data_IF_930010162469
#
_entry.id   IF_930010162469
#
_cell.length_a   1.000
_cell.length_b   1.000
_cell.length_c   1.000
_cell.angle_alpha   90.00
_cell.angle_beta   90.00
_cell.angle_gamma   90.00
#
_symmetry.space_group_name_H-M   'P 1'
#
loop_
_entity.id
_entity.type
_entity.pdbx_description
1 polymer ?
#
# COMPACT_ATOMS: atom_id res chain seq x y z
N UNK A 1 8.00 6.38 10.39
CA UNK A 1 7.71 6.31 8.94
C UNK A 1 7.00 4.90 8.69
N UNK A 2 5.87 5.00 8.26
CA UNK A 2 4.53 3.44 8.17
C UNK A 2 4.11 4.53 7.07
N UNK A 3 4.64 4.42 5.67
CA UNK A 3 3.88 5.45 4.57
C UNK A 3 3.67 3.88 3.43
N UNK A 4 4.14 2.46 3.81
CA UNK A 4 3.46 1.30 2.86
C UNK A 4 2.32 1.18 3.51
N UNK A 5 1.45 1.78 2.83
CA UNK A 5 0.46 0.81 3.31
C UNK A 5 0.24 -0.69 2.99
N UNK A 6 -0.43 -1.18 3.98
CA UNK A 6 -0.49 -2.57 4.06
C UNK A 6 -1.41 -3.59 4.29
N UNK A 7 -1.95 -4.65 3.79
CA UNK A 7 -3.33 -4.86 4.09
C UNK A 7 -3.10 -6.10 5.49
N UNK A 8 -1.93 -6.24 5.91
CA UNK A 8 -2.12 -6.86 7.67
C UNK A 8 -2.56 -5.99 8.58
N UNK A 9 -2.11 -4.35 8.31
CA UNK A 9 -2.50 -3.49 8.89
C UNK A 9 -4.15 -3.46 9.44
N UNK A 10 -4.68 -3.68 8.17
CA UNK A 10 -5.84 -3.85 8.32
C UNK A 10 -6.70 -4.94 9.11
N UNK A 11 -5.85 -6.16 8.63
CA UNK A 11 -6.48 -7.39 9.25
C UNK A 11 -6.56 -7.05 11.33
N UNK A 12 -5.40 -6.65 11.32
CA UNK A 12 -5.04 -6.71 13.09
C UNK A 12 -5.40 -5.36 12.98
N UNK A 13 -5.56 -4.17 12.61
CA UNK A 13 -6.90 -3.09 12.58
C UNK A 13 -7.90 -3.44 13.29
N UNK A 14 -8.58 -4.63 12.40
CA UNK A 14 -9.86 -4.96 12.41
C UNK A 14 -10.87 -4.28 12.01
N UNK A 15 -10.65 -2.89 11.67
CA UNK A 15 -11.53 -1.55 11.28
C UNK A 15 -11.27 -1.06 10.39
N UNK A 16 -11.97 -0.84 9.46
CA UNK A 16 -11.72 0.39 8.28
C UNK A 16 -11.94 1.26 8.69
N UNK A 17 -11.53 3.04 8.63
CA UNK A 17 -12.28 3.98 9.52
C UNK A 17 -12.24 5.01 8.38
N UNK A 18 -12.02 5.19 7.34
CA UNK A 18 -11.81 5.97 6.21
C UNK A 18 -11.85 5.67 4.37
N UNK A 19 -12.65 7.14 4.08
CA UNK A 19 -12.51 6.37 2.35
C UNK A 19 -10.96 5.85 1.84
N UNK A 20 -10.37 6.78 1.95
CA UNK A 20 -8.39 5.77 1.66
C UNK A 20 -8.10 4.81 2.12
N UNK A 21 -8.88 4.08 3.21
CA UNK A 21 -8.50 3.25 3.87
C UNK A 21 -9.95 2.10 2.84
N UNK A 22 -10.63 2.22 2.66
CA UNK A 22 -11.79 1.52 1.86
C UNK A 22 -11.11 1.45 0.57
N UNK A 23 -10.70 2.33 -0.12
CA UNK A 23 -10.59 2.10 -1.57
C UNK A 23 -8.96 1.52 -1.67
N UNK A 24 -8.17 1.70 -0.93
CA UNK A 24 -7.03 0.58 -1.06
C UNK A 24 -7.30 -0.77 -0.55
N UNK A 25 -8.31 -1.22 0.03
CA UNK A 25 -8.38 -2.52 1.10
C UNK A 25 -9.55 -3.33 -0.90
N UNK A 26 -10.19 -2.19 -1.08
CA UNK A 26 -10.83 -2.92 -2.68
C UNK A 26 -9.69 -2.73 -3.67
N UNK A 27 -8.82 -2.29 -3.39
CA UNK A 27 -7.62 -2.93 -4.45
C UNK A 27 -6.88 -4.13 -3.81
N UNK A 28 -6.59 -3.99 -2.62
CA UNK A 28 -6.13 -5.32 -1.89
C UNK A 28 -7.24 -6.85 -2.47
N UNK A 29 -8.81 -6.58 -1.88
CA UNK A 29 -9.22 -7.72 -2.32
C UNK A 29 -8.97 -7.91 -3.88
N UNK A 30 -8.86 -6.94 -5.14
CA UNK A 30 -8.45 -7.71 -6.48
C UNK A 30 -7.25 -8.13 -6.67
N UNK A 31 -6.45 -7.97 -5.59
CA UNK A 31 -4.81 -8.60 -5.69
C UNK A 31 -5.15 -10.37 -4.96
N UNK A 32 -5.68 -10.31 -3.86
CA UNK A 32 -5.84 -11.24 -2.99
C UNK A 32 -6.53 -12.14 -3.54
N UNK A 33 -7.81 -11.83 -4.79
CA UNK A 33 -8.03 -12.89 -5.48
C UNK A 33 -7.55 -13.89 -6.42
N UNK A 34 -6.30 -13.16 -6.90
CA UNK A 34 -5.52 -13.82 -7.91
C UNK A 34 -4.45 -14.90 -7.11
N UNK A 35 -4.01 -14.25 -6.24
CA UNK A 35 -3.44 -15.09 -5.07
C UNK A 35 -4.27 -16.40 -4.45
N UNK A 36 -5.29 -16.53 -3.97
CA UNK A 36 -5.97 -17.04 -3.09
C UNK A 36 -6.76 -18.08 -4.17
N UNK A 37 -6.28 -17.91 -5.77
CA UNK A 37 -6.76 -19.01 -6.46
C UNK A 37 -6.24 -20.74 -5.53
N UNK A 38 -5.11 -21.06 -5.43
CA UNK A 38 -4.06 -21.46 -4.57
C UNK A 38 -3.23 -21.76 -3.66
N UNK A 39 -4.11 -20.87 -2.56
CA UNK A 39 -3.32 -20.39 -1.61
C UNK A 39 -4.08 -20.26 0.19
N UNK A 40 -4.45 -21.71 0.56
CA UNK A 40 -5.68 -21.32 1.72
C UNK A 40 -5.29 -20.06 2.52
N UNK A 41 -3.75 -19.46 2.73
CA UNK A 41 -3.37 -18.21 3.47
C UNK A 41 -4.20 -17.36 3.35
N UNK A 42 -4.24 -16.82 1.73
CA UNK A 42 -4.44 -16.00 0.73
C UNK A 42 -6.30 -16.35 0.81
N UNK A 43 -6.82 -17.58 0.82
CA UNK A 43 -8.54 -17.31 0.89
C UNK A 43 -8.84 -16.73 2.11
N UNK A 44 -8.03 -17.22 3.24
CA UNK A 44 -8.16 -16.38 4.51
C UNK A 44 -8.42 -15.28 4.94
N UNK A 45 -6.81 -14.54 4.51
CA UNK A 45 -7.04 -13.26 4.07
C UNK A 45 -8.17 -12.11 3.43
N UNK A 46 -8.21 -12.72 2.31
CA UNK A 46 -9.39 -11.92 1.62
C UNK A 46 -10.70 -12.30 2.27
N UNK A 47 -11.33 -13.53 3.01
CA UNK A 47 -12.14 -13.05 3.76
C UNK A 47 -12.39 -12.59 4.76
N UNK A 48 -11.45 -12.19 5.55
CA UNK A 48 -11.11 -11.29 7.10
C UNK A 48 -11.49 -9.79 6.01
N UNK A 49 -11.03 -9.57 5.08
CA UNK A 49 -11.15 -7.93 4.25
C UNK A 49 -12.02 -7.76 4.02
N UNK A 50 -12.88 -8.67 2.87
CA UNK A 50 -14.40 -8.34 2.30
C UNK A 50 -15.25 -8.22 3.49
N UNK A 51 -15.17 -9.15 5.08
CA UNK A 51 -16.05 -8.89 5.77
C UNK A 51 -15.96 -6.93 6.27
N UNK A 52 -14.68 -6.48 6.06
CA UNK A 52 -14.25 -5.38 6.21
C UNK A 52 -14.60 -4.22 5.77
N UNK A 53 -14.54 -4.74 4.54
CA UNK A 53 -15.03 -3.65 3.18
C UNK A 53 -16.74 -3.34 3.65
N UNK A 54 -17.30 -4.98 3.75
CA UNK A 54 -18.88 -4.90 3.52
C UNK A 54 -19.52 -3.99 4.81
N UNK A 55 -18.94 -3.84 5.87
CA UNK A 55 -18.90 -3.61 7.48
C UNK A 55 -18.66 -2.14 7.11
N UNK A 56 -17.80 -1.34 6.28
CA UNK A 56 -17.61 0.28 5.90
C UNK A 56 -18.84 0.32 5.23
N UNK A 57 -19.13 -0.28 4.27
CA UNK A 57 -20.19 0.18 3.14
C UNK A 57 -21.52 0.41 3.38
N UNK A 58 -21.89 -0.60 4.50
CA UNK A 58 -23.17 -0.69 5.37
C UNK A 58 -23.10 0.53 6.12
N UNK A 59 -22.44 0.94 6.94
CA UNK A 59 -22.14 2.23 7.24
C UNK A 59 -22.61 3.49 7.05
N UNK A 60 -21.34 3.53 5.66
CA UNK A 60 -21.47 4.81 5.18
C UNK A 60 -21.94 5.02 3.98
N UNK A 61 -22.45 3.99 3.15
CA UNK A 61 -22.63 3.44 1.65
C UNK A 61 -23.86 2.98 1.57
N UNK A 62 -24.75 2.82 2.55
CA UNK A 62 -25.98 2.15 2.62
C UNK A 62 -27.26 2.90 2.29
N UNK A 63 -27.47 4.18 2.90
CA UNK A 63 -28.23 5.18 2.89
C UNK A 63 -28.15 5.86 1.63
N UNK A 64 -28.66 5.86 0.73
CA UNK A 64 -28.73 6.09 -0.97
C UNK A 64 -29.04 7.91 -0.82
N UNK A 65 -30.19 8.13 0.48
CA UNK A 65 -30.75 9.03 0.76
C UNK A 65 -29.64 10.54 1.20
N UNK A 66 -28.51 9.83 2.03
CA UNK A 66 -27.53 10.59 2.71
C UNK A 66 -26.40 10.71 1.41
N UNK A 67 -26.59 10.19 0.21
CA UNK A 67 -25.45 10.52 -0.13
C UNK A 67 -25.06 11.85 -0.96
N UNK A 68 -23.89 12.41 -0.79
CA UNK A 68 -24.27 14.39 -1.28
C UNK A 68 -23.18 13.65 -2.48
N UNK A 69 -23.36 14.80 -3.43
CA UNK A 69 -22.22 15.27 -4.30
C UNK A 69 -20.47 15.37 -3.92
N UNK A 70 -20.50 16.24 -2.53
CA UNK A 70 -19.72 16.53 -2.01
C UNK A 70 -18.71 14.66 -1.40
N UNK A 71 -19.53 14.26 -0.90
CA UNK A 71 -19.05 12.86 -0.56
C UNK A 71 -18.47 12.36 -1.81
N UNK A 72 -19.18 11.63 -3.39
CA UNK A 72 -19.07 11.60 -4.04
C UNK A 72 -17.71 12.11 -4.70
N UNK A 73 -17.13 13.18 -4.54
CA UNK A 73 -16.32 14.16 -5.12
C UNK A 73 -14.94 13.31 -4.11
N UNK A 74 -15.32 13.09 -2.50
CA UNK A 74 -14.33 12.96 -1.59
C UNK A 74 -13.99 11.48 -1.99
N UNK A 75 -14.80 10.75 -2.06
CA UNK A 75 -14.49 9.27 -2.75
C UNK A 75 -13.75 9.27 -3.96
N UNK A 76 -14.13 9.80 -4.55
CA UNK A 76 -12.93 9.56 -6.41
C UNK A 76 -11.77 10.60 -5.92
N UNK A 77 -11.37 11.17 -5.03
CA UNK A 77 -9.97 11.78 -4.62
C UNK A 77 -9.49 10.31 -3.88
N UNK A 78 -10.13 10.29 -3.11
CA UNK A 78 -8.63 9.17 -2.30
C UNK A 78 -9.26 7.78 -3.14
N UNK A 79 -10.09 7.22 -4.09
CA UNK A 79 -9.91 6.08 -5.11
C UNK A 79 -8.24 6.88 -6.17
N UNK A 80 -8.53 7.71 -6.37
CA UNK A 80 -7.47 8.88 -7.42
C UNK A 80 -6.01 8.50 -6.36
N UNK A 81 -6.24 8.74 -4.99
CA UNK A 81 -4.77 8.35 -4.27
C UNK A 81 -4.52 7.33 -3.96
N UNK A 82 -5.07 6.45 -3.93
CA UNK A 82 -5.20 5.15 -4.06
C UNK A 82 -4.63 4.21 -4.87
N UNK A 83 -5.33 4.72 -5.90
CA UNK A 83 -4.54 3.92 -7.25
C UNK A 83 -3.09 4.80 -7.92
N UNK A 84 -2.75 5.70 -7.45
CA UNK A 84 -1.37 6.07 -7.70
C UNK A 84 -0.39 5.13 -6.48
N UNK A 85 -0.44 4.85 -5.10
CA UNK A 85 0.22 4.22 -4.61
C UNK A 85 0.02 2.95 -5.86
N UNK A 86 -1.08 2.42 -5.97
CA UNK A 86 -0.98 0.92 -6.61
C UNK A 86 -0.19 0.83 -7.82
N UNK A 87 0.16 2.15 -8.61
CA UNK A 87 1.16 1.93 -9.23
C UNK A 87 2.32 2.27 -8.93
N UNK A 88 2.76 2.43 -8.29
CA UNK A 88 3.53 2.88 -7.43
C UNK A 88 4.59 1.13 -6.92
N UNK A 89 3.58 0.51 -6.55
CA UNK A 89 3.62 -0.65 -5.77
C UNK A 89 3.97 -1.58 -6.89
N UNK A 90 3.24 -1.56 -8.45
CA UNK A 90 3.22 -2.46 -9.10
C UNK A 90 4.77 -2.18 -9.92
N UNK A 91 4.72 -0.64 -10.09
CA UNK A 91 6.17 -0.25 -11.10
C UNK A 91 7.24 -0.62 -9.98
N UNK A 92 7.49 -0.88 -8.78
CA UNK A 92 8.47 -1.57 -8.13
C UNK A 92 8.99 -3.08 -8.28
N UNK A 93 7.24 -3.61 -8.09
CA UNK A 93 7.19 -4.84 -8.37
C UNK A 93 8.24 -5.48 -9.28
N UNK A 94 7.52 -4.65 -10.63
CA UNK A 94 8.06 -4.93 -12.31
C UNK A 94 9.71 -4.76 -12.26
N UNK A 95 10.08 -3.43 -11.25
CA UNK A 95 11.48 -2.84 -11.25
C UNK A 95 12.50 -4.32 -10.67
N UNK A 96 12.36 -4.58 -9.71
CA UNK A 96 12.55 -5.60 -9.14
C UNK A 96 13.11 -6.71 -9.54
N UNK A 97 11.66 -7.31 -10.29
CA UNK A 97 11.88 -8.68 -11.04
C UNK A 97 12.18 -8.19 -12.54
N UNK A 98 12.43 -7.50 -13.34
CA UNK A 98 13.28 -7.14 -14.31
C UNK A 98 14.83 -7.60 -13.52
N UNK A 99 15.19 -6.77 -12.62
CA UNK A 99 16.52 -6.99 -12.47
C UNK A 99 16.55 -8.39 -11.81
N UNK A 100 16.31 -8.93 -11.26
CA UNK A 100 16.56 -10.52 -10.94
C UNK A 100 16.28 -11.34 -12.10
N UNK A 101 15.55 -11.17 -12.97
CA UNK A 101 15.60 -11.93 -14.37
C UNK A 101 16.99 -11.40 -14.81
N UNK A 102 17.52 -10.39 -15.15
CA UNK A 102 18.76 -10.25 -15.60
C UNK A 102 19.81 -10.28 -15.07
N UNK A 103 20.07 -10.71 -14.13
CA UNK A 103 21.06 -11.08 -12.77
C UNK A 103 21.06 -12.76 -12.46
N UNK A 104 19.94 -13.64 -13.44
CA UNK A 104 19.33 -15.08 -13.20
C UNK A 104 18.56 -15.20 -11.71
N UNK A 105 18.37 -14.59 -11.20
CA UNK A 105 17.89 -14.85 -10.05
C UNK A 105 16.93 -14.73 -9.88
N UNK A 106 15.61 -15.47 -9.04
CA UNK A 106 14.56 -15.93 -8.37
C UNK A 106 14.17 -14.93 -7.51
N UNK A 107 12.67 -14.70 -7.15
CA UNK A 107 12.11 -14.02 -6.33
C UNK A 107 12.69 -15.20 -4.97
N UNK A 108 12.54 -16.25 -4.88
CA UNK A 108 13.34 -16.90 -3.67
C UNK A 108 14.46 -17.06 -3.12
N UNK A 109 15.38 -16.44 -4.19
CA UNK A 109 16.84 -16.29 -3.67
C UNK A 109 17.14 -14.76 -3.24
N UNK A 110 16.30 -13.87 -3.82
CA UNK A 110 16.09 -12.67 -3.14
C UNK A 110 15.58 -12.59 -2.06
N UNK A 111 14.36 -13.64 -1.40
CA UNK A 111 14.03 -13.73 -0.42
C UNK A 111 15.37 -14.18 0.61
N UNK A 112 15.90 -15.52 0.07
CA UNK A 112 17.04 -15.62 0.87
C UNK A 112 18.11 -14.99 1.16
N UNK A 113 18.71 -13.78 0.40
CA UNK A 113 19.68 -12.57 0.32
C UNK A 113 18.86 -11.61 1.34
N UNK A 114 17.45 -11.57 0.96
CA UNK A 114 17.43 -10.72 2.62
C UNK A 114 16.85 -11.34 4.08
N UNK A 115 17.53 -12.24 3.76
CA UNK A 115 16.93 -12.95 5.47
C UNK A 115 15.90 -14.19 5.31
N UNK A 116 14.66 -13.43 4.65
CA UNK A 116 13.44 -13.93 4.51
C UNK A 116 13.66 -15.76 4.09
N UNK A 117 12.96 -16.64 5.15
CA UNK A 117 12.94 -17.44 5.09
C UNK A 117 11.98 -18.45 3.92
N UNK A 118 10.69 -17.58 3.97
CA UNK A 118 9.20 -18.42 4.07
C UNK A 118 9.02 -17.59 2.44
N UNK A 119 8.96 -18.81 0.88
CA UNK A 119 8.41 -18.32 0.11
C UNK A 119 6.87 -17.61 -0.01
N UNK A 120 6.11 -17.65 1.08
CA UNK A 120 4.81 -16.71 1.29
C UNK A 120 5.08 -15.70 2.13
N UNK A 121 6.00 -15.51 2.85
CA UNK A 121 6.37 -14.04 3.13
C UNK A 121 6.80 -12.87 1.89
N UNK A 122 7.75 -13.73 1.32
CA UNK A 122 8.41 -12.92 0.34
C UNK A 122 7.13 -12.71 -1.07
N UNK A 123 6.51 -13.37 -1.23
CA UNK A 123 5.23 -13.20 -2.04
C UNK A 123 4.40 -11.79 -1.14
N UNK A 124 4.20 -11.78 0.17
CA UNK A 124 3.26 -11.27 -0.26
C UNK A 124 4.13 -9.57 0.45
N UNK A 125 5.24 -9.50 0.28
CA UNK A 125 6.12 -8.13 0.30
C UNK A 125 6.35 -7.66 -1.48
N UNK A 126 6.05 -8.85 -2.30
CA UNK A 126 6.54 -8.89 -3.76
C UNK A 126 5.27 -7.72 -3.99
N UNK A 127 3.94 -8.21 -3.25
CA UNK A 127 2.56 -8.00 -3.76
C UNK A 127 1.66 -6.93 -3.14
N UNK A 128 2.61 -6.37 -1.96
CA UNK A 128 2.54 -4.90 -0.86
C UNK A 128 1.55 -5.84 -0.37
N UNK A 129 1.50 -6.89 0.55
CA UNK A 129 0.54 -7.34 1.67
C UNK A 129 1.46 -6.94 2.57
N UNK A 130 2.56 -7.15 2.80
CA UNK A 130 3.43 -6.84 3.78
C UNK A 130 4.49 -5.40 3.41
N UNK A 131 4.90 -4.47 4.00
CA UNK A 131 6.13 -4.19 3.57
C UNK A 131 7.22 -4.62 3.39
N UNK A 132 8.32 -3.97 2.85
CA UNK A 132 9.52 -4.28 3.10
C UNK A 132 9.93 -3.45 4.10
N UNK A 133 11.10 -3.77 5.16
CA UNK A 133 11.34 -3.10 5.71
C UNK A 133 12.61 -1.92 5.10
N UNK A 134 12.70 -0.86 5.64
CA UNK A 134 13.79 0.12 5.42
C UNK A 134 15.20 -0.72 5.06
N UNK A 135 15.59 -2.24 5.69
CA UNK A 135 16.93 -2.71 5.69
C UNK A 135 16.42 -3.23 4.51
N UNK A 136 15.74 -3.78 4.34
CA UNK A 136 15.32 -4.91 2.85
C UNK A 136 15.45 -4.13 1.44
N UNK A 137 14.71 -2.53 1.91
CA UNK A 137 14.64 -1.72 0.64
C UNK A 137 16.39 -1.28 0.18
N UNK A 138 17.13 -1.49 1.42
CA UNK A 138 18.43 -0.51 1.06
C UNK A 138 19.10 -2.21 0.92
N UNK A 139 19.25 -3.33 0.83
CA UNK A 139 19.95 -4.48 0.43
C UNK A 139 19.33 -4.59 -1.03
N UNK A 140 17.62 -4.70 -1.48
CA UNK A 140 17.38 -4.34 -2.93
C UNK A 140 18.20 -3.28 -3.55
N UNK A 141 18.11 -2.26 -3.14
CA UNK A 141 19.05 -0.85 -3.75
C UNK A 141 20.87 -1.33 -4.10
N UNK A 142 21.07 -2.38 -2.90
CA UNK A 142 22.62 -2.22 -3.42
C UNK A 142 22.75 -3.43 -4.31
N UNK A 143 22.06 -4.15 -4.12
CA UNK A 143 22.07 -5.72 -4.54
C UNK A 143 21.83 -5.11 -6.14
N UNK A 144 20.32 -4.96 -6.52
CA UNK A 144 19.70 -4.90 -8.15
C UNK A 144 20.03 -3.40 -8.72
N UNK A 145 20.78 -2.55 -7.96
CA UNK A 145 20.93 -1.19 -8.21
C UNK A 145 19.98 -0.31 -8.92
N UNK A 146 19.07 -0.52 -8.09
CA UNK A 146 18.05 0.33 -8.47
C UNK A 146 17.63 1.43 -7.53
N UNK A 147 17.34 2.75 -7.97
CA UNK A 147 17.48 4.00 -7.42
C UNK A 147 16.66 3.86 -6.20
N UNK A 148 16.87 4.52 -5.11
CA UNK A 148 16.15 4.11 -4.10
C UNK A 148 14.57 4.85 -4.04
N UNK A 149 14.93 6.05 -4.67
CA UNK A 149 13.51 6.95 -5.03
C UNK A 149 12.53 6.20 -5.80
N UNK A 150 12.75 4.67 -6.60
CA UNK A 150 11.65 4.02 -7.29
C UNK A 150 11.40 2.68 -6.22
N UNK A 151 12.43 2.30 -5.05
CA UNK A 151 11.51 1.31 -4.06
C UNK A 151 10.90 2.23 -2.87
N UNK A 152 10.86 3.36 -2.48
CA UNK A 152 10.71 4.51 -1.45
C UNK A 152 9.20 4.82 -2.26
N UNK A 153 8.05 4.59 -1.48
CA UNK A 153 7.11 6.11 -2.04
C UNK A 153 7.40 7.01 -1.44
N UNK A 154 7.75 8.45 -2.73
CA UNK A 154 7.91 9.92 -2.22
C UNK A 154 6.65 10.79 -1.87
N UNK A 155 5.86 9.88 -1.84
CA UNK A 155 4.03 10.61 -0.83
C UNK A 155 4.18 10.47 0.65
N UNK A 156 3.21 11.73 1.19
CA UNK A 156 3.00 11.23 2.01
C UNK A 156 1.73 11.32 2.51
N UNK A 157 1.57 11.01 4.07
CA UNK A 157 0.34 10.49 4.66
C UNK A 157 -0.44 11.53 4.99
N UNK A 158 -2.15 11.66 4.45
CA UNK A 158 -2.94 12.91 4.83
C UNK A 158 -2.62 13.51 6.12
N UNK A 159 -1.87 12.83 7.30
CA UNK A 159 -1.98 13.38 8.63
C UNK A 159 -0.83 13.94 8.45
N UNK A 160 0.17 13.35 8.15
CA UNK A 160 1.75 13.87 7.51
C UNK A 160 1.55 15.43 6.92
N UNK A 161 0.96 15.19 5.68
CA UNK A 161 0.71 16.49 4.83
C UNK A 161 -0.11 17.49 6.34
N UNK A 162 -1.05 17.34 6.56
CA UNK A 162 -2.07 18.26 7.53
C UNK A 162 -1.19 18.55 8.75
N UNK A 163 -0.34 18.10 9.08
CA UNK A 163 0.59 18.12 10.50
C UNK A 163 2.07 18.94 9.95
N UNK A 164 2.48 18.71 8.90
CA UNK A 164 3.54 19.70 8.74
C UNK A 164 3.02 20.85 7.87
N UNK A 165 1.84 21.26 6.96
CA UNK A 165 1.19 22.34 6.84
C UNK A 165 0.68 22.99 7.82
N UNK A 166 0.44 22.78 8.87
CA UNK A 166 -0.32 23.28 10.19
C UNK A 166 1.05 23.92 10.57
N UNK A 167 2.18 22.83 10.78
CA UNK A 167 3.50 23.51 11.26
C UNK A 167 4.07 24.96 10.68
N UNK A 168 4.28 24.39 9.08
CA UNK A 168 4.69 26.13 8.52
C UNK A 168 3.86 27.02 8.49
N UNK A 169 2.53 26.65 8.62
CA UNK A 169 1.65 27.90 8.83
C UNK A 169 1.99 28.44 10.40
N UNK A 170 1.99 27.98 11.40
CA UNK A 170 2.63 28.09 12.57
C UNK A 170 4.31 28.94 12.93
N UNK A 171 4.70 28.23 12.02
CA UNK A 171 6.10 29.10 11.59
C UNK A 171 6.27 30.59 10.98
N UNK A 172 5.22 30.63 10.57
CA UNK A 172 5.11 31.99 9.60
C UNK A 172 6.22 31.50 8.41
N UNK A 173 6.75 30.52 7.88
CA UNK A 173 7.39 30.21 6.82
C UNK A 173 6.71 29.59 5.58
N UNK A 174 5.94 30.83 4.61
CA UNK A 174 5.26 30.17 4.26
C UNK A 174 5.90 29.90 2.46
N UNK A 175 7.47 30.35 2.65
CA UNK A 175 8.26 30.00 1.47
C UNK A 175 8.47 28.19 1.50
N UNK A 176 8.18 27.64 2.58
CA UNK A 176 8.31 25.95 2.28
C UNK A 176 6.83 25.57 1.92
N UNK A 177 7.12 24.83 0.89
CA UNK A 177 6.53 24.08 0.35
C UNK A 177 6.07 22.76 0.19
N UNK A 178 5.32 22.07 0.65
CA UNK A 178 5.67 20.51 0.27
C UNK A 178 5.09 20.44 -1.09
N UNK A 179 6.51 19.68 -1.87
CA UNK A 179 6.41 19.04 -3.08
C UNK A 179 5.48 18.20 -3.47
N UNK A 180 4.34 18.32 -3.93
CA UNK A 180 3.51 17.15 -4.45
C UNK A 180 3.45 16.33 -5.47
#
# INVERSE_FOLDING_TARGET
MNTDFTIDEFIRKGIITDELELERALIADRKLRLLAKDNLHFKNLRKKLRNLIEAYERKEWSDVGQLTDGKLAESNFWETVAEQERIFMEKRKHLIRKELKIRKLTQQDLGHLLGHKSKTHMSELMNGIKPFTLKDLVLINQLLRIDIKELIPVFLSKEDRIRVQSAITELGKPQIKLCG
#
